data_IF_470133082924
#
_entry.id   IF_470133082924
#
_cell.length_a   1.000
_cell.length_b   1.000
_cell.length_c   1.000
_cell.angle_alpha   90.00
_cell.angle_beta   90.00
_cell.angle_gamma   90.00
#
_symmetry.space_group_name_H-M   'P 1'
#
loop_
_entity.id
_entity.type
_entity.pdbx_description
1 polymer ?
#
# COMPACT_ATOMS: atom_id res chain seq x y z
N UNK A 1 -2.03 -27.12 18.29
CA UNK A 1 -3.90 -27.21 18.08
C UNK A 1 -4.32 -26.26 18.63
N UNK A 2 -5.40 -25.78 17.58
CA UNK A 2 -5.68 -24.40 17.64
C UNK A 2 -6.90 -24.63 18.99
N UNK A 3 -6.83 -23.64 19.64
CA UNK A 3 -7.82 -23.70 20.32
C UNK A 3 -9.40 -23.64 20.21
N UNK A 4 -10.29 -24.60 20.25
CA UNK A 4 -11.74 -24.56 20.50
C UNK A 4 -12.59 -23.78 21.13
N UNK A 5 -12.97 -22.92 20.81
CA UNK A 5 -14.02 -22.04 21.39
C UNK A 5 -13.80 -20.01 21.09
N UNK A 6 -14.17 -19.46 22.66
CA UNK A 6 -13.77 -17.74 22.40
C UNK A 6 -11.96 -17.85 23.06
N UNK A 7 -11.18 -19.13 23.36
CA UNK A 7 -9.65 -18.86 23.25
C UNK A 7 -9.67 -19.01 22.42
N UNK A 8 -10.03 -19.53 20.83
CA UNK A 8 -9.82 -19.31 19.61
C UNK A 8 -9.39 -18.32 18.86
N UNK A 9 -10.66 -17.51 18.98
CA UNK A 9 -10.66 -16.05 18.51
C UNK A 9 -10.11 -15.09 19.33
N UNK A 10 -9.42 -15.26 20.30
CA UNK A 10 -8.08 -14.49 21.53
C UNK A 10 -6.79 -14.89 20.72
N UNK A 11 -6.77 -15.88 20.31
CA UNK A 11 -5.52 -16.62 20.12
C UNK A 11 -5.10 -16.23 18.63
N UNK A 12 -5.97 -15.80 17.71
CA UNK A 12 -6.33 -15.32 16.25
C UNK A 12 -6.17 -14.09 16.24
N UNK A 13 -6.59 -13.23 17.52
CA UNK A 13 -6.50 -11.80 17.46
C UNK A 13 -5.03 -11.37 17.82
N UNK A 14 -4.68 -12.01 19.07
CA UNK A 14 -3.09 -11.81 19.29
C UNK A 14 -1.94 -12.41 18.33
N UNK A 15 -2.39 -12.90 17.19
CA UNK A 15 -1.58 -13.33 16.45
C UNK A 15 -1.41 -12.92 15.13
N UNK A 16 -2.76 -12.02 15.31
CA UNK A 16 -2.89 -10.87 14.17
C UNK A 16 -2.06 -10.04 14.12
N UNK A 17 -2.56 -9.19 15.81
CA UNK A 17 -1.84 -7.90 16.12
C UNK A 17 -0.13 -8.83 16.26
N UNK A 18 0.31 -9.24 16.73
CA UNK A 18 2.18 -9.73 16.36
C UNK A 18 2.16 -9.79 15.55
N UNK A 19 1.86 -10.24 14.24
CA UNK A 19 2.19 -10.36 12.94
C UNK A 19 2.34 -8.60 12.07
N UNK A 20 0.87 -8.14 12.49
CA UNK A 20 1.10 -6.38 12.35
C UNK A 20 2.14 -5.78 13.04
N UNK A 21 2.71 -6.18 14.11
CA UNK A 21 4.15 -5.73 14.97
C UNK A 21 5.34 -6.16 13.97
N UNK A 22 5.06 -7.69 14.45
CA UNK A 22 6.49 -8.18 13.29
C UNK A 22 6.99 -7.24 12.08
N UNK A 23 5.96 -7.14 11.08
CA UNK A 23 5.81 -6.72 9.81
C UNK A 23 6.22 -5.24 9.62
N UNK A 24 5.74 -4.71 10.75
CA UNK A 24 6.18 -3.01 10.74
C UNK A 24 7.47 -2.83 11.22
N UNK A 25 8.01 -3.85 12.33
CA UNK A 25 9.59 -4.10 12.27
C UNK A 25 10.18 -3.60 11.59
N UNK A 26 9.79 -5.23 10.71
CA UNK A 26 11.14 -5.28 9.39
C UNK A 26 10.95 -4.24 8.86
N UNK A 27 9.58 -3.80 8.23
CA UNK A 27 9.84 -2.19 7.35
C UNK A 27 10.16 -1.09 7.92
N UNK A 28 10.80 -0.66 9.15
CA UNK A 28 11.20 -0.04 9.94
C UNK A 28 12.97 -0.52 9.26
N UNK A 29 13.25 -1.69 10.15
CA UNK A 29 14.50 -1.86 10.05
C UNK A 29 15.67 -1.61 8.77
N UNK A 30 14.72 -2.69 7.73
CA UNK A 30 15.04 -2.47 6.24
C UNK A 30 15.01 -1.44 5.71
N UNK A 31 14.25 -0.25 5.81
CA UNK A 31 14.09 0.82 5.20
C UNK A 31 15.75 2.08 5.93
N UNK A 32 16.27 1.40 6.90
CA UNK A 32 17.03 2.23 7.74
C UNK A 32 18.42 1.38 6.76
N UNK A 33 18.37 -0.27 6.50
CA UNK A 33 19.45 -0.37 6.08
C UNK A 33 19.45 -0.41 4.76
N UNK A 34 18.65 0.18 4.22
CA UNK A 34 18.33 0.99 2.93
C UNK A 34 18.75 1.82 2.77
N UNK A 35 19.19 2.92 3.49
CA UNK A 35 19.44 4.40 3.69
C UNK A 35 18.73 5.20 3.34
N UNK A 36 17.69 4.93 4.34
CA UNK A 36 16.19 5.12 4.53
C UNK A 36 15.30 5.79 3.38
N UNK A 37 15.85 7.01 2.12
CA UNK A 37 15.44 7.73 0.94
C UNK A 37 15.04 5.99 0.15
N UNK A 38 16.21 5.34 0.01
CA UNK A 38 16.43 4.21 -0.83
C UNK A 38 16.12 3.23 -0.26
N UNK A 39 15.51 3.03 0.96
CA UNK A 39 14.71 1.89 2.08
C UNK A 39 13.17 2.16 1.89
N UNK A 40 13.07 3.00 1.74
CA UNK A 40 11.36 3.10 2.04
C UNK A 40 10.24 2.49 0.63
N UNK A 41 10.91 2.37 -0.64
CA UNK A 41 10.45 2.24 -2.13
C UNK A 41 10.45 0.11 -1.43
N UNK A 42 11.68 -0.40 -1.91
CA UNK A 42 12.01 -1.86 -1.55
C UNK A 42 11.36 -2.60 -0.45
N UNK A 43 11.72 -1.75 1.08
CA UNK A 43 10.61 -2.31 2.13
C UNK A 43 9.20 -1.88 1.76
N UNK A 44 8.80 -0.98 1.65
CA UNK A 44 6.88 -1.14 1.06
C UNK A 44 6.59 -2.30 0.48
N UNK A 45 7.51 -2.01 -0.84
CA UNK A 45 7.24 -3.44 -1.53
C UNK A 45 7.26 -4.91 -1.05
N UNK A 46 8.06 -5.14 -0.06
CA UNK A 46 8.11 -6.50 0.76
C UNK A 46 7.34 -6.81 1.52
N UNK A 47 6.68 -5.59 2.08
CA UNK A 47 6.01 -5.48 3.22
C UNK A 47 4.81 -5.90 2.10
N UNK A 48 3.65 -5.50 1.04
CA UNK A 48 2.98 -5.69 0.42
C UNK A 48 3.18 -7.29 -0.55
N UNK A 49 3.72 -7.97 -0.72
CA UNK A 49 4.78 -9.05 -1.01
C UNK A 49 4.33 -9.97 0.50
N UNK A 50 4.55 -9.89 0.96
CA UNK A 50 3.81 -10.34 2.13
C UNK A 50 2.94 -10.42 2.95
N UNK A 51 2.23 -9.42 2.58
CA UNK A 51 0.70 -9.11 3.20
C UNK A 51 -0.24 -9.66 2.29
N UNK A 52 0.37 -9.73 0.80
CA UNK A 52 -0.48 -10.41 -0.38
C UNK A 52 -0.64 -11.91 0.03
N UNK A 53 0.66 -12.68 0.87
CA UNK A 53 0.86 -14.29 1.27
C UNK A 53 -0.26 -14.80 2.48
N UNK A 54 -0.22 -13.80 3.30
CA UNK A 54 -0.51 -13.51 4.46
C UNK A 54 -2.22 -13.33 4.08
N UNK A 55 -2.65 -12.89 3.49
CA UNK A 55 -4.17 -12.44 3.08
C UNK A 55 -4.62 -14.05 2.62
N UNK A 56 -3.80 -14.56 1.55
CA UNK A 56 -4.08 -16.06 0.69
C UNK A 56 -3.81 -17.36 1.74
N UNK A 57 -3.29 -16.92 3.34
CA UNK A 57 -3.10 -17.70 4.21
C UNK A 57 -1.79 -18.74 3.53
N UNK A 58 -1.23 -18.02 3.16
CA UNK A 58 0.05 -18.78 2.12
C UNK A 58 1.18 -18.72 3.14
N UNK A 59 1.19 -17.70 4.51
CA UNK A 59 2.37 -17.80 5.84
C UNK A 59 2.36 -18.71 6.39
N UNK A 60 3.90 -19.44 6.67
CA UNK A 60 4.47 -20.24 6.98
C UNK A 60 4.82 -19.81 8.88
N UNK A 61 6.10 -19.61 9.18
CA UNK A 61 6.46 -19.84 10.48
C UNK A 61 7.42 -18.28 10.20
N UNK A 62 7.73 -17.29 11.57
CA UNK A 62 8.53 -16.69 11.38
C UNK A 62 9.73 -16.41 10.70
N UNK A 63 10.47 -17.47 10.78
CA UNK A 63 11.97 -17.80 10.08
C UNK A 63 11.30 -17.48 8.62
N UNK A 64 10.29 -17.71 8.09
CA UNK A 64 9.71 -18.07 6.55
C UNK A 64 9.48 -16.68 6.23
N UNK A 65 8.94 -15.92 7.14
CA UNK A 65 8.35 -14.66 7.07
C UNK A 65 9.84 -13.74 6.82
N UNK A 66 10.90 -13.94 7.26
CA UNK A 66 11.77 -12.61 7.54
C UNK A 66 12.56 -13.21 6.30
N UNK A 67 12.45 -14.62 5.92
CA UNK A 67 13.94 -14.94 4.74
C UNK A 67 12.86 -14.19 3.52
N UNK A 68 11.49 -14.29 3.31
CA UNK A 68 10.65 -14.23 2.34
C UNK A 68 10.70 -12.77 1.97
N UNK A 69 10.17 -11.93 3.16
CA UNK A 69 10.78 -10.41 3.25
C UNK A 69 12.09 -9.91 2.57
N UNK A 70 13.22 -10.39 3.06
CA UNK A 70 14.57 -10.12 3.04
C UNK A 70 14.91 -10.68 1.33
N UNK A 71 14.09 -11.60 0.88
CA UNK A 71 14.56 -12.40 -0.46
C UNK A 71 13.91 -10.94 -1.18
N UNK A 72 12.28 -10.84 -1.45
CA UNK A 72 11.89 -9.45 -1.84
C UNK A 72 12.16 -8.53 -1.16
N UNK A 73 13.28 -7.87 -0.57
CA UNK A 73 13.35 -6.46 -0.71
C UNK A 73 14.70 -6.26 -1.33
N UNK A 74 15.55 -7.79 -1.51
CA UNK A 74 16.86 -8.10 -2.33
C UNK A 74 16.08 -7.76 -3.99
N UNK A 75 15.32 -8.42 -4.20
CA UNK A 75 15.04 -8.65 -5.84
C UNK A 75 14.06 -7.46 -6.42
N UNK A 76 13.64 -6.70 -5.13
CA UNK A 76 12.66 -5.72 -5.67
C UNK A 76 13.50 -4.24 -5.24
N UNK A 77 14.84 -4.60 -5.06
CA UNK A 77 15.54 -3.25 -4.45
C UNK A 77 15.48 -1.78 -5.82
N UNK A 78 15.88 -1.90 -7.18
CA UNK A 78 15.84 -1.02 -7.91
C UNK A 78 14.33 -0.73 -8.55
N UNK A 79 13.98 -2.25 -8.61
CA UNK A 79 12.40 -1.72 -9.09
C UNK A 79 10.91 -0.78 -8.35
N UNK A 80 11.49 -1.37 -6.73
CA UNK A 80 10.70 -0.39 -5.66
C UNK A 80 11.50 0.56 -5.42
N UNK A 81 12.72 1.19 -5.97
CA UNK A 81 12.94 2.62 -5.89
C UNK A 81 12.72 3.23 -7.34
N UNK A 82 12.58 2.81 -7.91
CA UNK A 82 12.05 3.10 -9.45
C UNK A 82 10.86 3.56 -9.58
N UNK A 83 9.70 3.05 -8.69
CA UNK A 83 8.22 3.10 -8.43
C UNK A 83 8.26 4.32 -7.55
N UNK A 84 9.05 4.39 -6.22
CA UNK A 84 8.88 4.97 -5.49
C UNK A 84 9.43 6.82 -5.16
N UNK A 85 10.84 6.77 -5.59
CA UNK A 85 11.62 7.83 -6.05
C UNK A 85 10.77 8.78 -6.64
N UNK A 86 10.68 8.59 -7.93
CA UNK A 86 9.40 9.71 -8.74
C UNK A 86 8.46 10.72 -8.22
N UNK A 87 7.41 9.36 -7.04
CA UNK A 87 6.65 9.79 -6.38
C UNK A 87 6.91 10.59 -5.40
N UNK A 88 8.04 10.91 -4.38
CA UNK A 88 8.34 10.85 -3.38
C UNK A 88 8.86 12.32 -3.58
N UNK A 89 9.66 11.89 -4.94
CA UNK A 89 9.87 13.67 -5.55
C UNK A 89 8.97 14.57 -5.88
N UNK A 90 7.78 13.99 -6.34
CA UNK A 90 6.51 14.82 -6.13
C UNK A 90 5.74 15.62 -4.96
N UNK A 91 5.96 14.23 -4.04
CA UNK A 91 5.77 15.01 -2.34
C UNK A 91 6.13 15.69 -2.02
N UNK A 92 7.49 16.02 -2.70
CA UNK A 92 8.82 16.85 -1.95
C UNK A 92 8.47 18.38 -2.35
N UNK A 93 8.31 18.09 -3.76
CA UNK A 93 7.78 19.38 -4.67
C UNK A 93 6.55 20.05 -3.77
N UNK A 94 5.69 18.85 -4.03
CA UNK A 94 3.94 19.66 -3.50
C UNK A 94 4.11 20.25 -2.15
N UNK A 95 4.88 19.64 -0.92
CA UNK A 95 5.17 20.11 0.22
C UNK A 95 6.19 21.09 0.15
N UNK A 96 6.94 21.70 -0.44
CA UNK A 96 7.79 22.95 -0.52
C UNK A 96 7.32 24.12 -1.48
N UNK A 97 6.32 23.59 -2.38
CA UNK A 97 5.41 24.83 -3.16
C UNK A 97 4.27 24.95 -1.85
N UNK A 98 3.59 24.01 -1.03
CA UNK A 98 2.69 24.36 -0.38
C UNK A 98 3.46 25.63 0.99
N UNK A 99 4.46 24.78 1.79
CA UNK A 99 5.41 25.96 2.41
C UNK A 99 4.97 27.61 2.24
N UNK A 100 5.65 27.28 0.65
CA UNK A 100 5.92 28.41 0.07
C UNK A 100 4.35 29.43 0.13
N UNK A 101 3.85 28.90 0.05
CA UNK A 101 2.66 29.66 -0.34
C UNK A 101 1.76 29.79 0.96
N UNK A 102 2.18 28.93 2.00
CA UNK A 102 1.40 29.54 3.05
C UNK A 102 2.10 30.71 3.85
N UNK A 103 2.66 31.02 3.55
CA UNK A 103 3.74 31.94 4.00
C UNK A 103 3.30 33.49 3.54
N UNK A 104 2.42 33.23 2.77
CA UNK A 104 1.66 34.37 1.97
C UNK A 104 0.08 34.90 2.18
N UNK A 105 -0.36 35.87 2.52
CA UNK A 105 -1.55 36.23 2.84
C UNK A 105 -2.00 36.77 1.31
N UNK A 106 -1.63 36.52 0.59
CA UNK A 106 -2.99 37.44 -0.85
C UNK A 106 -3.78 35.63 -1.03
N UNK A 107 -5.13 36.28 -1.41
CA UNK A 107 -6.10 35.09 -1.74
C UNK A 107 -5.55 34.33 -2.79
N UNK A 108 -4.70 34.79 -3.72
CA UNK A 108 -4.22 33.12 -5.02
C UNK A 108 -3.26 32.07 -3.97
N UNK A 109 -2.63 32.53 -3.24
CA UNK A 109 -2.10 31.58 -2.61
C UNK A 109 -2.92 30.25 -1.85
N UNK A 110 -3.68 30.93 -1.19
CA UNK A 110 -4.83 29.97 -0.97
C UNK A 110 -5.51 29.13 -1.43
N UNK A 111 -5.50 29.48 -2.86
CA UNK A 111 -6.47 29.07 -4.05
C UNK A 111 -4.90 27.75 -4.36
N UNK A 112 -3.74 28.33 -3.83
CA UNK A 112 -2.92 27.34 -4.73
C UNK A 112 -2.52 26.62 -3.39
N UNK A 113 -2.69 26.38 -2.13
CA UNK A 113 -2.58 25.80 -0.79
C UNK A 113 -3.47 24.65 -1.17
N UNK A 114 -5.14 24.76 -1.42
CA UNK A 114 -6.15 24.09 -1.21
C UNK A 114 -5.71 23.08 -2.61
N UNK A 115 -5.06 24.03 -4.13
CA UNK A 115 -4.84 23.09 -5.17
C UNK A 115 -3.92 21.45 -5.15
N UNK A 116 -2.83 22.07 -4.05
CA UNK A 116 -1.76 21.26 -3.53
C UNK A 116 -1.84 20.45 -2.94
N UNK A 117 -2.65 20.35 -2.02
CA UNK A 117 -3.72 19.47 -1.03
C UNK A 117 -4.60 18.15 -1.94
N UNK A 118 -4.88 19.11 -2.97
CA UNK A 118 -6.00 18.19 -3.32
C UNK A 118 -5.45 16.97 -4.57
N UNK A 119 -4.19 17.47 -5.25
CA UNK A 119 -3.50 16.85 -5.76
C UNK A 119 -2.92 16.15 -4.89
N UNK A 120 -1.81 16.33 -3.55
CA UNK A 120 -1.90 15.19 -2.65
C UNK A 120 -2.78 14.21 -2.18
N UNK A 121 -3.50 14.64 -2.14
CA UNK A 121 -4.79 13.53 -1.70
C UNK A 121 -5.61 12.62 -3.62
N UNK A 122 -5.20 12.92 -4.40
CA UNK A 122 -5.22 12.46 -5.67
C UNK A 122 -3.75 10.91 -5.68
N UNK A 123 -2.47 11.61 -5.41
CA UNK A 123 -1.41 10.94 -5.50
C UNK A 123 -1.53 9.90 -4.40
N UNK A 124 -2.08 10.07 -3.55
CA UNK A 124 -2.11 8.98 -2.30
C UNK A 124 -3.16 8.24 -2.80
N UNK A 125 -3.98 8.34 -3.39
CA UNK A 125 -5.33 7.50 -3.78
C UNK A 125 -4.76 6.60 -4.78
N UNK A 126 -3.88 7.21 -5.63
CA UNK A 126 -3.36 6.40 -6.67
C UNK A 126 -2.58 5.58 -6.29
N UNK A 127 -1.68 5.57 -5.19
CA UNK A 127 -0.74 4.75 -4.62
C UNK A 127 -1.40 3.73 -4.05
N UNK A 128 -2.53 3.79 -3.03
CA UNK A 128 -3.17 2.63 -2.69
C UNK A 128 -3.39 1.71 -3.89
N UNK A 129 -3.74 2.24 -5.00
CA UNK A 129 -3.38 0.89 -6.15
C UNK A 129 -2.15 0.18 -6.49
N UNK A 130 -1.18 1.23 -6.48
CA UNK A 130 0.38 1.26 -7.20
C UNK A 130 0.97 -0.01 -6.51
N UNK A 131 1.27 -0.17 -5.48
CA UNK A 131 1.86 -0.98 -4.55
C UNK A 131 1.21 -2.47 -4.46
N UNK A 132 -0.05 -2.39 -4.44
CA UNK A 132 -0.79 -3.77 -4.57
C UNK A 132 -0.47 -4.57 -6.07
N UNK A 133 -0.47 -3.27 -6.91
CA UNK A 133 -0.43 -3.84 -8.37
C UNK A 133 1.06 -3.98 -8.69
N UNK A 134 1.85 -3.50 -8.34
CA UNK A 134 2.90 -3.94 -8.74
C UNK A 134 3.26 -5.55 -8.28
N UNK A 135 2.69 -5.61 -7.10
CA UNK A 135 3.25 -7.08 -6.56
C UNK A 135 2.04 -7.96 -7.30
N UNK A 136 1.41 -8.17 -7.43
CA UNK A 136 -0.02 -8.89 -8.15
C UNK A 136 0.44 -8.67 -9.58
N UNK A 137 0.87 -8.15 -10.07
CA UNK A 137 1.37 -8.23 -11.61
C UNK A 137 2.45 -7.77 -12.27
N UNK A 138 3.20 -9.00 -13.09
CA UNK A 138 4.39 -8.18 -13.81
C UNK A 138 3.90 -7.65 -14.99
N UNK A 139 4.17 -6.33 -14.59
CA UNK A 139 4.32 -5.47 -15.97
C UNK A 139 4.88 -4.54 -15.86
N UNK A 140 5.38 -3.85 -17.43
CA UNK A 140 7.00 -2.96 -17.70
C UNK A 140 6.56 -1.90 -16.90
N UNK A 141 7.36 -0.86 -16.36
CA UNK A 141 7.19 0.18 -15.00
C UNK A 141 6.47 1.01 -15.81
N UNK A 142 6.45 1.78 -17.18
CA UNK A 142 5.32 2.52 -17.49
C UNK A 142 3.90 2.30 -17.78
N UNK A 143 4.07 0.81 -17.91
CA UNK A 143 2.27 0.18 -17.74
C UNK A 143 1.78 0.89 -16.69
N UNK A 144 2.54 0.64 -15.58
CA UNK A 144 1.89 0.79 -13.71
C UNK A 144 1.25 2.35 -14.01
N UNK A 145 1.93 3.39 -14.23
CA UNK A 145 1.77 4.85 -14.50
C UNK A 145 0.65 4.72 -15.15
N UNK A 146 0.53 4.25 -16.37
CA UNK A 146 -0.61 4.78 -17.34
C UNK A 146 -1.98 3.85 -16.60
N UNK A 147 -1.51 2.32 -16.19
CA UNK A 147 -3.01 1.66 -15.49
C UNK A 147 -3.77 1.81 -14.21
N UNK A 148 -3.00 2.71 -13.22
CA UNK A 148 -3.41 2.86 -12.10
C UNK A 148 -4.10 3.84 -12.17
N UNK A 149 -4.71 5.47 -12.97
CA UNK A 149 -5.31 6.20 -12.93
C UNK A 149 -7.23 5.48 -13.47
N UNK A 150 -6.78 4.74 -14.74
CA UNK A 150 -8.21 3.88 -14.99
C UNK A 150 -8.29 2.84 -14.20
N UNK A 151 -7.98 2.39 -13.19
CA UNK A 151 -8.57 1.33 -12.40
C UNK A 151 -9.20 2.20 -11.35
N UNK A 152 -8.50 3.27 -10.84
CA UNK A 152 -9.08 4.09 -9.71
C UNK A 152 -10.48 4.59 -10.21
N UNK A 153 -10.35 5.31 -11.44
CA UNK A 153 -12.04 5.14 -12.02
C UNK A 153 -12.61 4.07 -12.44
N UNK A 154 -12.35 3.09 -12.73
CA UNK A 154 -12.89 1.44 -13.16
C UNK A 154 -13.48 1.19 -11.69
N UNK A 155 -13.26 1.56 -10.25
CA UNK A 155 -13.31 0.51 -9.63
C UNK A 155 -13.88 1.99 -8.01
N UNK A 156 -14.58 2.61 -8.20
CA UNK A 156 -15.21 3.56 -7.44
C UNK A 156 -15.75 2.97 -5.90
N UNK A 157 -16.02 2.10 -5.62
CA UNK A 157 -16.47 1.53 -4.29
C UNK A 157 -15.48 1.05 -3.51
N UNK A 158 -14.45 0.27 -4.40
CA UNK A 158 -12.99 0.06 -3.65
C UNK A 158 -12.49 1.26 -3.10
N UNK A 159 -12.25 1.92 -4.41
CA UNK A 159 -11.17 3.69 -4.13
C UNK A 159 -11.88 4.47 -3.09
N UNK A 160 -12.93 4.12 -2.36
CA UNK A 160 -13.61 5.62 -1.54
C UNK A 160 -13.43 4.30 -0.45
N UNK A 161 -13.67 3.36 -0.27
CA UNK A 161 -13.29 2.12 1.24
C UNK A 161 -11.68 2.32 1.39
N UNK A 162 -11.05 2.33 0.39
CA UNK A 162 -9.98 2.35 0.69
C UNK A 162 -9.23 4.12 1.00
N UNK A 163 -10.03 5.45 0.74
CA UNK A 163 -10.29 6.49 1.16
C UNK A 163 -10.00 6.55 2.81
N UNK A 164 -11.40 5.85 2.63
CA UNK A 164 -12.21 5.36 4.45
C UNK A 164 -11.01 4.97 4.84
N UNK A 165 -9.82 4.07 4.63
CA UNK A 165 -9.35 3.08 5.48
C UNK A 165 -7.78 3.91 5.44
N UNK A 166 -7.64 4.92 4.43
CA UNK A 166 -6.40 5.51 5.21
C UNK A 166 -6.59 6.49 6.20
N UNK A 167 -7.70 6.90 5.43
CA UNK A 167 -7.98 8.41 6.27
C UNK A 167 -8.40 7.98 7.82
N UNK A 168 -9.13 6.04 7.86
CA UNK A 168 -8.56 5.97 9.59
C UNK A 168 -7.52 5.62 10.07
N UNK A 169 -6.62 4.87 9.44
CA UNK A 169 -5.31 5.04 10.02
C UNK A 169 -4.55 6.11 9.78
N UNK A 170 -4.37 6.92 9.34
CA UNK A 170 -4.23 8.54 9.61
C UNK A 170 -4.27 9.48 10.64
N UNK A 171 -5.67 9.33 11.41
CA UNK A 171 -6.64 9.54 12.19
C UNK A 171 -5.90 8.99 13.57
N UNK A 172 -5.76 7.13 13.16
CA UNK A 172 -5.36 6.64 14.78
C UNK A 172 -3.78 6.48 14.53
N UNK A 173 -3.11 6.95 13.34
CA UNK A 173 -1.67 7.53 13.72
C UNK A 173 -1.77 8.83 14.59
N UNK A 174 -2.47 9.66 14.23
CA UNK A 174 -2.18 11.12 14.88
C UNK A 174 -2.78 10.84 16.56
N UNK A 175 -3.85 10.10 16.45
CA UNK A 175 -4.57 10.04 17.88
C UNK A 175 -3.24 9.37 19.31
N UNK A 176 -2.59 8.46 18.54
CA UNK A 176 -1.92 6.87 19.07
C UNK A 176 -0.27 7.16 18.93
N UNK A 177 -0.07 8.68 18.76
CA UNK A 177 1.45 8.64 18.55
C UNK A 177 1.96 8.46 20.23
N UNK A 178 2.71 8.15 20.11
CA UNK A 178 4.24 7.44 19.45
C UNK A 178 3.82 5.69 19.05
N UNK A 179 2.79 5.13 19.86
CA UNK A 179 2.08 4.24 19.92
C UNK A 179 1.96 3.23 18.51
N UNK A 180 1.62 4.56 17.55
CA UNK A 180 1.16 4.04 16.46
C UNK A 180 2.18 3.89 15.17
N UNK A 181 3.48 4.20 15.87
CA UNK A 181 4.65 3.37 15.08
C UNK A 181 4.52 1.83 14.74
N UNK A 182 4.09 1.53 16.23
CA UNK A 182 4.36 -0.04 16.06
C UNK A 182 3.21 -0.66 15.14
N UNK A 183 2.38 0.02 14.59
CA UNK A 183 1.26 -0.85 13.90
C UNK A 183 0.93 -0.43 12.70
N UNK A 184 0.98 1.13 12.45
CA UNK A 184 0.98 2.17 11.36
C UNK A 184 1.13 1.42 9.81
N UNK A 185 2.18 1.11 8.90
CA UNK A 185 2.45 0.77 8.03
C UNK A 185 1.58 -0.48 7.63
N UNK A 186 1.98 -1.79 8.58
CA UNK A 186 1.75 -2.74 7.98
C UNK A 186 0.37 -2.78 8.67
N UNK A 187 -0.64 -2.48 9.34
CA UNK A 187 -2.27 -2.10 9.66
C UNK A 187 -2.88 -1.25 8.02
N UNK A 188 -2.04 -0.31 7.87
CA UNK A 188 -2.53 0.33 6.10
C UNK A 188 -1.81 -0.45 5.04
N UNK A 189 -1.01 -0.88 5.07
CA UNK A 189 -0.62 -2.56 3.75
C UNK A 189 -1.68 -3.27 3.85
N UNK A 190 -2.04 -3.99 4.99
CA UNK A 190 -3.00 -5.09 5.18
C UNK A 190 -4.59 -4.60 4.37
N UNK A 191 -5.08 -3.86 5.24
CA UNK A 191 -6.40 -3.36 4.52
C UNK A 191 -6.29 -2.75 3.39
N UNK A 192 -5.45 -2.08 3.04
CA UNK A 192 -5.10 -1.31 1.33
C UNK A 192 -5.32 -3.09 0.09
N UNK A 193 -4.23 -3.33 0.93
CA UNK A 193 -4.10 -4.99 0.36
C UNK A 193 -5.86 -5.80 -0.05
N UNK A 194 -6.20 -6.14 1.28
CA UNK A 194 -7.18 -6.85 1.52
C UNK A 194 -8.12 -6.35 0.53
N UNK A 195 -8.60 -4.50 0.21
CA UNK A 195 -9.70 -4.25 -0.17
C UNK A 195 -9.51 -4.24 -2.00
N UNK A 196 -7.76 -3.99 -2.34
CA UNK A 196 -7.57 -3.90 -3.58
C UNK A 196 -7.85 -5.01 -4.39
N UNK A 197 -7.19 -6.06 -3.67
CA UNK A 197 -7.52 -7.59 -3.94
C UNK A 197 -8.92 -8.24 -4.64
N UNK A 198 -9.62 -7.70 -3.44
CA UNK A 198 -11.10 -8.02 -4.33
C UNK A 198 -11.47 -7.63 -5.57
N UNK A 199 -10.43 -6.44 -6.05
CA UNK A 199 -10.85 -5.69 -7.40
C UNK A 199 -10.45 -6.68 -8.36
N UNK A 200 -8.22 -7.08 -8.17
CA UNK A 200 -8.06 -7.30 -9.10
C UNK A 200 -8.40 -9.06 -9.22
N UNK A 201 -9.17 -9.48 -8.39
CA UNK A 201 -9.95 -11.03 -8.76
C UNK A 201 -10.99 -10.51 -9.87
N UNK A 202 -11.86 -9.55 -9.36
CA UNK A 202 -13.13 -9.39 -10.33
C UNK A 202 -12.78 -8.92 -11.54
N UNK A 203 -11.71 -8.34 -11.62
CA UNK A 203 -10.95 -7.76 -13.42
C UNK A 203 -10.58 -9.31 -13.95
N UNK A 204 -9.85 -10.10 -13.14
CA UNK A 204 -9.42 -11.39 -13.53
C UNK A 204 -10.90 -12.12 -14.18
N UNK A 205 -12.23 -12.37 -13.12
CA UNK A 205 -13.20 -12.68 -13.80
C UNK A 205 -13.63 -12.21 -14.86
N UNK A 206 -14.02 -10.69 -14.91
CA UNK A 206 -13.89 -10.05 -16.06
C UNK A 206 -13.47 -10.57 -17.26
N UNK A 207 -12.46 -10.79 -17.18
CA UNK A 207 -11.28 -11.15 -18.95
C UNK A 207 -11.90 -12.45 -18.94
N UNK A 208 -11.68 -13.70 -18.04
CA UNK A 208 -11.72 -14.77 -18.14
C UNK A 208 -13.50 -15.08 -18.72
N UNK A 209 -14.01 -14.41 -18.07
CA UNK A 209 -15.78 -14.50 -18.99
C UNK A 209 -15.79 -14.01 -20.05
N UNK A 210 -15.11 -12.71 -20.56
CA UNK A 210 -15.36 -12.54 -22.19
C UNK A 210 -14.35 -13.44 -23.16
N UNK A 211 -13.25 -14.02 -22.32
CA UNK A 211 -12.32 -14.86 -23.56
C UNK A 211 -13.41 -16.33 -23.39
N UNK A 212 -13.89 -16.72 -22.73
CA UNK A 212 -14.67 -17.74 -22.80
C UNK A 212 -16.03 -17.47 -23.69
N UNK A 213 -16.68 -16.21 -23.67
CA UNK A 213 -17.26 -16.00 -24.51
C UNK A 213 -17.16 -15.85 -26.13
N UNK A 214 -15.94 -15.36 -26.57
CA UNK A 214 -15.42 -15.13 -27.75
C UNK A 214 -15.04 -16.34 -28.21
N UNK A 215 -14.80 -17.63 -27.33
CA UNK A 215 -14.44 -18.97 -27.58
C UNK A 215 -15.63 -20.04 -28.17
N UNK A 216 -17.08 -19.10 -27.92
CA UNK A 216 -18.21 -19.73 -28.03
C UNK A 216 -18.86 -18.92 -29.17
N UNK A 217 -18.24 -17.99 -29.71
CA UNK A 217 -18.31 -17.09 -31.08
C UNK A 217 -18.47 -17.51 -32.22
N UNK A 218 -16.84 -18.27 -31.73
CA UNK A 218 -16.34 -18.54 -33.21
C UNK A 218 -16.13 -20.13 -32.94
#
# INVERSE_FOLDING_TARGET
MKPNGTLGHVYNAFEFLYRLIYLNLLWFSFTIIGGIIFGIGPSTVALYDVTRRWLRKELGNDRYIFKLYFTSFKQNFFAGNTLTLPVLSIYFMLLVNYRYASMRFEVIFEVIQVAMVVIAVILTIMLTYLFPMFVHYELSMSNYFRKVPLLVIAHPVPTMLNVIWVALVAYLIYQLFPYSILIGMSGLAYGVMGITYSSFVRNEEIRINQANDNKKIG
#
